data_IF_492744430562
#
_entry.id   IF_492744430562
#
_cell.length_a   1.000
_cell.length_b   1.000
_cell.length_c   1.000
_cell.angle_alpha   90.00
_cell.angle_beta   90.00
_cell.angle_gamma   90.00
#
_symmetry.space_group_name_H-M   'P 1'
#
loop_
_entity.id
_entity.type
_entity.pdbx_description
1 polymer ?
#
# COMPACT_ATOMS: atom_id res chain seq x y z
N UNK A 1 43.76 -8.55 -20.29
CA UNK A 1 44.29 -8.02 -18.43
C UNK A 1 43.69 -6.78 -18.11
N UNK A 2 42.82 -5.70 -18.45
CA UNK A 2 42.89 -4.76 -17.89
C UNK A 2 41.16 -4.56 -17.47
N UNK A 3 40.29 -5.63 -17.91
CA UNK A 3 38.65 -5.35 -17.49
C UNK A 3 38.97 -6.24 -16.09
N UNK A 4 39.48 -7.08 -15.75
CA UNK A 4 39.14 -7.61 -14.69
C UNK A 4 39.06 -6.48 -13.50
N UNK A 5 40.13 -5.71 -13.03
CA UNK A 5 40.59 -4.96 -12.17
C UNK A 5 39.62 -3.52 -12.45
N UNK A 6 38.51 -4.03 -12.79
CA UNK A 6 37.59 -2.60 -13.04
C UNK A 6 36.26 -3.38 -12.18
N UNK A 7 36.14 -4.41 -12.39
CA UNK A 7 35.05 -5.02 -11.53
C UNK A 7 35.44 -5.79 -10.27
N UNK A 8 36.82 -5.97 -9.92
CA UNK A 8 36.89 -6.24 -8.38
C UNK A 8 37.53 -4.64 -7.52
N UNK A 9 37.53 -3.97 -8.51
CA UNK A 9 37.67 -2.40 -7.85
C UNK A 9 36.15 -1.89 -7.31
N UNK A 10 35.15 -2.19 -8.24
CA UNK A 10 34.11 -2.03 -8.30
C UNK A 10 33.09 -3.26 -7.18
N UNK A 11 33.42 -4.29 -7.11
CA UNK A 11 33.16 -5.17 -6.13
C UNK A 11 33.36 -4.73 -5.10
N UNK A 12 34.80 -4.47 -4.59
CA UNK A 12 36.00 -4.00 -3.44
C UNK A 12 35.00 -2.48 -2.80
N UNK A 13 34.71 -1.47 -3.82
CA UNK A 13 34.31 0.34 -3.33
C UNK A 13 32.78 -0.53 -2.78
N UNK A 14 32.31 -1.09 -3.23
CA UNK A 14 30.37 -1.73 -3.07
C UNK A 14 30.86 -2.95 -1.63
N UNK A 15 31.71 -3.79 -1.22
CA UNK A 15 31.92 -4.07 -0.11
C UNK A 15 32.20 -2.98 1.24
N UNK A 16 32.87 -2.21 0.85
CA UNK A 16 33.48 -1.33 1.73
C UNK A 16 32.24 -0.14 1.78
N UNK A 17 31.34 0.16 1.24
CA UNK A 17 30.45 1.23 1.15
C UNK A 17 29.08 0.61 2.20
N UNK A 18 29.02 -1.09 2.05
CA UNK A 18 28.22 -1.56 2.74
C UNK A 18 28.66 -2.64 3.86
N UNK A 19 30.19 -2.72 4.30
CA UNK A 19 30.46 -2.87 5.60
C UNK A 19 29.85 -2.03 6.51
N UNK A 20 29.78 -1.08 6.43
CA UNK A 20 29.42 -0.10 8.13
C UNK A 20 27.87 -0.63 8.11
N UNK A 21 27.11 -1.11 7.34
CA UNK A 21 25.86 -1.48 7.18
C UNK A 21 25.34 -2.77 8.11
N UNK A 22 26.59 -3.57 7.43
CA UNK A 22 26.51 -5.03 7.91
C UNK A 22 26.87 -4.84 9.74
N UNK A 23 27.79 -4.12 9.94
CA UNK A 23 28.27 -3.82 11.30
C UNK A 23 27.18 -2.91 12.42
N UNK A 24 26.29 -2.20 11.33
CA UNK A 24 24.98 -1.78 12.33
C UNK A 24 23.68 -2.63 12.38
N UNK A 25 23.27 -3.65 11.94
CA UNK A 25 22.70 -4.47 11.96
C UNK A 25 22.55 -4.71 13.47
N UNK A 26 21.03 -4.38 13.48
CA UNK A 26 20.46 -4.86 14.86
C UNK A 26 20.20 -6.83 15.05
N UNK A 27 20.33 -7.22 15.66
CA UNK A 27 20.02 -8.83 15.48
C UNK A 27 18.52 -8.91 15.33
N UNK A 28 18.17 -9.67 14.54
CA UNK A 28 17.03 -9.75 14.39
C UNK A 28 16.27 -10.49 15.39
N UNK A 29 15.01 -10.13 15.73
CA UNK A 29 13.88 -10.40 16.76
C UNK A 29 13.58 -11.77 16.77
N UNK A 30 12.98 -12.95 17.95
CA UNK A 30 12.39 -14.40 17.56
C UNK A 30 11.42 -13.93 16.92
N UNK A 31 10.37 -12.96 17.40
CA UNK A 31 8.94 -12.04 16.68
C UNK A 31 9.03 -11.58 15.58
N UNK A 32 9.96 -11.35 15.06
CA UNK A 32 9.87 -10.55 13.74
C UNK A 32 9.14 -11.45 12.37
N UNK A 33 8.39 -10.53 11.58
CA UNK A 33 8.16 -11.67 10.52
C UNK A 33 9.28 -12.15 9.31
N UNK A 34 8.74 -13.32 8.64
CA UNK A 34 9.67 -14.00 7.35
C UNK A 34 9.21 -13.19 6.55
N UNK A 35 10.16 -13.11 5.44
CA UNK A 35 9.95 -12.32 4.44
C UNK A 35 9.03 -13.16 3.33
N UNK A 36 8.55 -14.23 3.17
CA UNK A 36 6.93 -14.70 2.82
C UNK A 36 6.04 -13.81 3.24
N UNK A 37 6.07 -13.43 4.69
CA UNK A 37 5.10 -13.47 5.47
C UNK A 37 4.72 -12.02 5.35
N UNK A 38 5.84 -11.12 5.07
CA UNK A 38 6.04 -9.37 4.89
C UNK A 38 5.60 -9.45 3.15
N UNK A 39 5.82 -10.22 2.03
CA UNK A 39 5.44 -10.53 1.09
C UNK A 39 4.09 -9.97 0.70
N UNK A 40 3.27 -10.99 1.78
CA UNK A 40 1.36 -10.82 1.87
C UNK A 40 0.90 -9.53 2.33
N UNK A 41 2.27 -8.68 3.39
CA UNK A 41 1.80 -7.44 3.44
C UNK A 41 1.60 -6.59 2.93
N UNK A 42 2.93 -6.87 2.51
CA UNK A 42 3.14 -5.41 1.47
C UNK A 42 2.34 -5.58 -0.03
N UNK A 43 1.95 -6.71 0.11
CA UNK A 43 1.03 -6.78 -1.36
C UNK A 43 -0.06 -6.46 -1.36
N UNK A 44 -1.11 -6.92 0.12
CA UNK A 44 -2.16 -6.88 0.48
C UNK A 44 -2.45 -4.91 0.57
N UNK A 45 -1.34 -4.27 1.12
CA UNK A 45 -1.54 -2.83 1.15
C UNK A 45 -1.05 -2.34 0.03
N UNK A 46 -0.41 -2.68 -1.38
CA UNK A 46 -0.30 -2.27 -2.25
C UNK A 46 -1.60 -2.33 -3.39
N UNK A 47 -1.69 -3.41 -3.36
CA UNK A 47 -2.69 -4.31 -3.84
C UNK A 47 -4.59 -3.68 -3.85
N UNK A 48 -4.33 -3.09 -1.93
CA UNK A 48 -5.80 -2.18 -2.04
C UNK A 48 -5.87 -1.01 -2.78
N UNK A 49 -4.63 -0.71 -3.07
CA UNK A 49 -4.21 0.96 -3.36
C UNK A 49 -4.82 1.09 -4.95
N UNK A 50 -4.10 -0.53 -5.34
CA UNK A 50 -4.89 -0.73 -6.90
C UNK A 50 -6.18 -1.28 -7.14
N UNK A 51 -7.23 -1.51 -6.20
CA UNK A 51 -8.61 -1.68 -5.99
C UNK A 51 -9.22 0.06 -6.15
N UNK A 52 -8.80 0.68 -5.00
CA UNK A 52 -9.01 1.90 -4.61
C UNK A 52 -9.11 2.79 -6.08
N UNK A 53 -7.80 2.18 -7.10
CA UNK A 53 -7.71 3.46 -8.18
C UNK A 53 -8.80 2.69 -9.58
N UNK A 54 -8.91 1.39 -9.40
CA UNK A 54 -9.43 0.45 -10.76
C UNK A 54 -11.12 1.12 -10.05
N UNK A 55 -11.56 1.33 -8.69
CA UNK A 55 -12.98 1.80 -8.61
C UNK A 55 -13.00 3.04 -8.92
N UNK A 56 -12.02 4.28 -8.73
CA UNK A 56 -12.35 5.42 -9.03
C UNK A 56 -12.18 5.46 -10.51
N UNK A 57 -11.16 4.54 -11.24
CA UNK A 57 -11.55 4.66 -13.09
C UNK A 57 -12.39 3.97 -13.43
N UNK A 58 -13.31 3.29 -12.65
CA UNK A 58 -14.30 2.40 -13.29
C UNK A 58 -15.76 3.78 -12.95
N UNK A 59 -15.30 4.34 -12.02
CA UNK A 59 -16.28 5.71 -11.71
C UNK A 59 -16.66 6.89 -13.27
N UNK A 60 -15.03 7.30 -13.56
CA UNK A 60 -14.69 7.95 -14.56
C UNK A 60 -15.28 7.75 -15.96
N UNK A 61 -14.81 6.11 -16.19
CA UNK A 61 -14.94 5.53 -17.69
C UNK A 61 -16.46 5.28 -17.68
N UNK A 62 -17.14 4.81 -16.50
CA UNK A 62 -18.41 4.39 -16.75
C UNK A 62 -19.50 5.51 -17.03
N UNK A 63 -19.24 6.89 -16.16
CA UNK A 63 -19.87 7.93 -15.61
C UNK A 63 -20.71 8.04 -14.37
N UNK A 64 -20.40 6.57 -13.61
CA UNK A 64 -21.05 6.55 -12.74
C UNK A 64 -20.43 7.17 -11.30
N UNK A 65 -20.53 8.25 -11.14
CA UNK A 65 -19.76 9.41 -10.66
C UNK A 65 -20.08 8.35 -8.80
N UNK A 66 -21.15 7.65 -7.79
CA UNK A 66 -21.76 7.84 -6.85
C UNK A 66 -20.40 6.31 -6.67
N UNK A 67 -19.74 5.87 -7.78
CA UNK A 67 -18.48 4.80 -7.11
C UNK A 67 -17.28 5.56 -6.50
N UNK A 68 -17.01 6.59 -7.03
CA UNK A 68 -16.10 7.49 -6.26
C UNK A 68 -16.31 7.56 -4.66
N UNK A 69 -17.54 7.44 -4.24
CA UNK A 69 -17.52 7.74 -2.84
C UNK A 69 -17.38 5.96 -2.29
N UNK A 70 -17.29 4.96 -2.99
CA UNK A 70 -16.33 3.67 -2.97
C UNK A 70 -14.94 3.64 -2.35
N UNK A 71 -14.49 4.72 -3.15
CA UNK A 71 -13.03 4.99 -2.97
C UNK A 71 -12.63 5.64 -1.67
N UNK A 72 -13.20 6.48 -1.31
CA UNK A 72 -13.53 7.25 -0.17
C UNK A 72 -13.94 6.35 1.12
N UNK A 73 -14.84 5.99 0.99
CA UNK A 73 -14.83 4.33 2.00
C UNK A 73 -14.09 3.18 2.07
N UNK A 74 -13.01 3.02 1.11
CA UNK A 74 -12.01 2.35 1.20
C UNK A 74 -10.83 2.92 2.28
N UNK A 75 -10.43 4.13 2.96
CA UNK A 75 -9.68 4.59 3.22
C UNK A 75 -9.19 4.17 4.85
N UNK A 76 -10.30 3.85 5.34
CA UNK A 76 -10.07 3.34 6.65
C UNK A 76 -9.47 1.52 7.27
N UNK A 77 -9.97 0.93 6.15
CA UNK A 77 -9.58 -0.29 5.52
C UNK A 77 -7.68 -0.09 5.15
N UNK A 78 -7.83 0.89 4.64
CA UNK A 78 -6.24 0.82 3.96
C UNK A 78 -5.02 1.49 5.21
N UNK A 79 -5.58 2.21 5.95
CA UNK A 79 -5.01 2.38 7.29
C UNK A 79 -5.11 1.55 8.49
N UNK A 80 -5.98 1.01 7.92
CA UNK A 80 -5.63 -0.71 9.11
C UNK A 80 -5.03 -1.24 8.98
N UNK A 81 -4.63 -1.97 7.82
CA UNK A 81 -3.82 -2.76 7.41
C UNK A 81 -2.29 -1.97 7.60
N UNK A 82 -2.06 -0.66 7.54
CA UNK A 82 -1.41 0.29 8.29
C UNK A 82 -0.73 -0.06 9.40
N UNK A 83 -1.40 -0.13 10.29
CA UNK A 83 -1.40 -0.10 11.57
C UNK A 83 -0.85 -1.49 12.10
N UNK A 84 -1.94 -2.61 11.17
CA UNK A 84 -1.04 -4.71 11.84
C UNK A 84 0.19 -4.19 10.84
N UNK A 85 0.99 -3.96 9.62
CA UNK A 85 2.09 -3.74 9.22
C UNK A 85 3.12 -2.69 10.05
N UNK A 86 2.35 -1.95 11.09
CA UNK A 86 3.43 -1.13 11.80
C UNK A 86 3.80 -1.66 13.17
N UNK A 87 2.23 -2.70 13.87
CA UNK A 87 2.52 -3.01 14.96
C UNK A 87 3.80 -4.72 14.23
N UNK A 88 3.49 -5.07 13.31
CA UNK A 88 4.85 -6.19 12.93
C UNK A 88 6.31 -5.53 12.68
N UNK A 89 6.28 -4.09 11.83
CA UNK A 89 7.36 -3.46 12.22
C UNK A 89 8.05 -3.17 13.23
N UNK A 90 7.36 -3.23 14.48
CA UNK A 90 7.30 -2.75 15.71
C UNK A 90 7.63 -4.24 16.76
N UNK A 91 7.97 -4.88 16.18
CA UNK A 91 8.13 -6.41 16.55
C UNK A 91 6.88 -6.96 17.41
N UNK A 92 5.49 -6.50 17.56
CA UNK A 92 4.94 -7.29 18.07
C UNK A 92 5.10 -6.76 19.75
N UNK A 93 5.55 -5.31 19.67
CA UNK A 93 5.69 -4.95 20.92
C UNK A 93 4.42 -4.93 21.58
N UNK A 94 4.25 -5.31 23.43
CA UNK A 94 3.32 -4.93 24.03
C UNK A 94 3.34 -3.82 24.38
N UNK A 95 4.30 -2.48 24.05
CA UNK A 95 4.27 -1.33 24.57
C UNK A 95 3.49 -0.75 23.48
N UNK A 96 2.90 -1.26 22.55
CA UNK A 96 2.24 -0.57 21.81
C UNK A 96 0.78 -1.45 20.96
N UNK A 97 0.67 -2.28 22.09
CA UNK A 97 -0.31 -3.20 21.56
C UNK A 97 -1.94 -2.57 21.26
N UNK A 98 -2.00 -1.32 21.47
CA UNK A 98 -3.23 -0.74 21.76
C UNK A 98 -3.36 -0.17 20.19
N UNK A 99 -2.33 -0.33 19.12
CA UNK A 99 -2.49 -0.46 17.49
C UNK A 99 -3.39 -1.82 17.34
N UNK A 100 -3.07 -2.68 18.18
CA UNK A 100 -4.14 -3.89 18.21
C UNK A 100 -5.95 -3.61 17.93
N UNK A 101 -5.99 -2.53 18.86
CA UNK A 101 -7.26 -2.24 19.00
C UNK A 101 -7.82 -1.04 17.66
N UNK A 102 -6.83 -0.24 17.40
CA UNK A 102 -7.19 0.95 16.81
C UNK A 102 -7.21 -0.13 14.97
N UNK A 103 -6.46 -1.19 14.83
CA UNK A 103 -6.64 -1.71 13.55
C UNK A 103 -7.99 -2.49 13.62
N UNK A 104 -8.63 -2.93 14.99
CA UNK A 104 -9.59 -3.48 14.79
C UNK A 104 -10.80 -2.68 14.32
N UNK A 105 -10.73 -1.15 15.32
CA UNK A 105 -11.84 0.02 15.26
C UNK A 105 -12.08 0.24 13.86
N UNK A 106 -10.77 0.47 12.90
CA UNK A 106 -10.67 1.22 11.78
C UNK A 106 -11.12 0.56 10.42
N UNK A 107 -11.05 -1.41 10.78
CA UNK A 107 -12.16 -2.48 10.31
C UNK A 107 -13.51 -2.53 10.63
N UNK A 108 -13.70 -2.14 11.84
CA UNK A 108 -15.13 -1.78 12.35
C UNK A 108 -15.36 -0.65 11.10
N UNK A 109 -15.45 0.27 11.47
CA UNK A 109 -15.38 1.25 11.13
C UNK A 109 -15.36 1.67 9.74
N UNK A 110 -14.45 1.31 8.74
CA UNK A 110 -14.08 1.14 6.95
C UNK A 110 -15.22 0.21 6.58
N UNK A 111 -15.65 -1.68 6.87
CA UNK A 111 -16.61 -1.96 6.21
C UNK A 111 -18.10 -1.03 6.63
N UNK A 112 -18.26 -0.31 8.16
CA UNK A 112 -19.32 0.41 8.00
C UNK A 112 -19.32 1.23 7.02
N UNK A 113 -18.18 2.42 6.45
CA UNK A 113 -18.42 3.39 5.58
C UNK A 113 -18.33 2.62 4.43
N UNK A 114 -18.24 1.66 3.79
CA UNK A 114 -17.91 0.56 2.66
C UNK A 114 -19.46 0.62 2.32
N UNK A 115 -19.99 -0.18 3.20
CA UNK A 115 -21.43 -0.30 3.43
C UNK A 115 -21.97 0.56 3.15
N UNK A 116 -22.06 1.60 3.48
CA UNK A 116 -23.01 3.33 3.27
C UNK A 116 -22.47 3.43 1.62
N UNK A 117 -21.49 3.48 1.49
CA UNK A 117 -21.14 3.62 -0.10
C UNK A 117 -21.76 3.13 -0.63
N UNK A 118 -21.83 1.86 -0.50
CA UNK A 118 -22.25 0.72 -1.42
C UNK A 118 -24.30 0.76 -1.41
N UNK A 119 -24.36 1.01 -0.37
CA UNK A 119 -26.15 1.41 0.13
C UNK A 119 -26.64 2.56 -0.78
N UNK A 120 -25.74 3.60 -0.97
CA UNK A 120 -26.06 4.43 -1.64
C UNK A 120 -26.39 4.50 -3.21
N UNK A 121 -24.79 3.38 -3.52
CA UNK A 121 -25.01 3.12 -5.07
C UNK A 121 -26.48 1.94 -5.48
N UNK A 122 -27.04 1.65 -4.37
CA UNK A 122 -27.58 0.36 -4.97
C UNK A 122 -28.96 1.39 -4.88
N UNK A 123 -29.12 2.65 -3.79
CA UNK A 123 -30.40 3.71 -4.06
C UNK A 123 -30.47 4.26 -4.83
N UNK A 124 -29.22 4.48 -5.46
CA UNK A 124 -29.55 5.49 -7.21
C UNK A 124 -29.47 4.25 -7.95
N UNK A 125 -29.06 3.15 -7.81
CA UNK A 125 -29.38 2.23 -9.12
C UNK A 125 -31.00 1.64 -8.87
N UNK A 126 -31.51 1.58 -7.57
CA UNK A 126 -33.53 2.00 -7.58
C UNK A 126 -33.72 3.02 -8.22
N UNK A 127 -33.43 3.99 -8.29
CA UNK A 127 -33.99 5.05 -8.36
C UNK A 127 -34.08 5.53 -10.12
N UNK A 128 -32.54 4.99 -10.72
CA UNK A 128 -32.86 4.68 -12.15
C UNK A 128 -31.72 5.97 -12.39
N UNK A 129 -30.77 6.29 -11.33
CA UNK A 129 -29.61 7.89 -11.40
C UNK A 129 -28.36 7.11 -12.15
N UNK A 130 -28.34 5.52 -12.33
CA UNK A 130 -27.06 4.96 -12.35
C UNK A 130 -27.73 4.42 -13.81
N UNK A 131 -27.13 5.51 -15.01
CA UNK A 131 -26.85 5.45 -16.51
C UNK A 131 -25.55 5.39 -16.78
N UNK A 132 -25.22 3.98 -16.76
CA UNK A 132 -23.95 3.82 -17.47
C UNK A 132 -23.43 4.64 -19.36
N UNK A 133 -22.35 5.15 -19.07
CA UNK A 133 -21.76 5.71 -20.57
C UNK A 133 -21.95 4.56 -21.40
N UNK A 134 -21.88 4.43 -22.62
CA UNK A 134 -21.89 3.66 -23.65
C UNK A 134 -20.66 2.50 -23.67
N UNK A 135 -21.24 0.71 -23.63
CA UNK A 135 -20.11 0.13 -23.05
C UNK A 135 -19.08 0.05 -24.15
N UNK A 136 -17.94 0.82 -23.25
CA UNK A 136 -16.59 0.35 -23.86
C UNK A 136 -16.32 -0.97 -23.81
N UNK A 137 -16.72 -2.20 -25.13
CA UNK A 137 -15.99 -3.18 -25.32
C UNK A 137 -14.97 -3.32 -24.97
N UNK A 138 -14.34 -3.82 -23.75
CA UNK A 138 -12.75 -3.94 -23.00
C UNK A 138 -12.34 -5.15 -24.72
N UNK A 139 -11.19 -4.75 -25.34
CA UNK A 139 -11.14 -5.41 -26.14
C UNK A 139 -9.85 -6.95 -25.45
N UNK A 140 -10.51 -8.09 -25.45
CA UNK A 140 -9.73 -9.24 -24.78
C UNK A 140 -8.21 -9.25 -24.88
N UNK A 141 -8.00 -8.34 -26.10
CA UNK A 141 -6.16 -8.75 -26.29
C UNK A 141 -5.55 -7.72 -25.86
N UNK A 142 -6.41 -6.58 -25.60
CA UNK A 142 -5.59 -5.42 -24.41
C UNK A 142 -5.75 -5.88 -22.39
N UNK A 143 -6.66 -7.04 -22.51
CA UNK A 143 -6.35 -7.81 -21.12
C UNK A 143 -5.08 -8.44 -20.67
N UNK A 144 -3.48 -8.67 -21.77
CA UNK A 144 -2.74 -9.05 -21.23
C UNK A 144 -1.52 -7.68 -20.27
N UNK A 145 -2.21 -7.38 -19.46
CA UNK A 145 -0.74 -6.25 -18.93
C UNK A 145 0.15 -7.04 -17.49
N UNK A 146 0.84 -8.07 -18.81
CA UNK A 146 2.09 -8.87 -18.40
C UNK A 146 2.94 -7.41 -17.30
N UNK A 147 3.00 -6.61 -17.90
CA UNK A 147 3.70 -5.43 -17.09
C UNK A 147 3.23 -4.70 -15.95
N UNK A 148 2.16 -4.39 -15.81
CA UNK A 148 1.00 -4.50 -14.18
C UNK A 148 1.47 -5.84 -13.54
N UNK A 149 1.37 -6.98 -14.07
CA UNK A 149 1.76 -8.24 -12.85
C UNK A 149 2.94 -8.00 -12.85
N UNK A 150 3.92 -7.94 -13.67
CA UNK A 150 5.50 -8.37 -13.32
C UNK A 150 5.92 -6.81 -12.37
N UNK A 151 5.18 -5.48 -11.89
CA UNK A 151 5.44 -4.22 -11.70
C UNK A 151 4.92 -4.76 -10.19
N UNK A 152 3.50 -5.30 -10.04
CA UNK A 152 2.93 -5.93 -8.84
C UNK A 152 3.71 -7.07 -7.97
N UNK A 153 4.15 -7.58 -8.77
CA UNK A 153 5.08 -9.16 -8.02
C UNK A 153 6.35 -7.93 -7.55
N UNK A 154 7.32 -7.43 -8.19
CA UNK A 154 8.78 -6.46 -8.71
C UNK A 154 8.60 -5.77 -7.10
N UNK A 155 7.10 -4.94 -6.67
CA UNK A 155 6.97 -3.93 -5.53
C UNK A 155 6.65 -5.39 -4.52
N UNK A 156 6.43 -5.93 -4.37
CA UNK A 156 5.69 -6.65 -3.42
C UNK A 156 7.44 -7.60 -2.78
N UNK A 157 8.06 -8.30 -4.03
CA UNK A 157 9.08 -8.81 -3.43
C UNK A 157 10.53 -7.80 -2.89
N UNK A 158 10.10 -6.45 -3.89
CA UNK A 158 11.40 -5.81 -3.52
C UNK A 158 11.24 -5.13 -2.10
N UNK A 159 9.66 -4.60 -1.89
CA UNK A 159 9.01 -3.76 -0.67
C UNK A 159 8.94 -4.87 0.18
N UNK A 160 8.75 -5.71 0.24
CA UNK A 160 9.00 -6.96 1.48
C UNK A 160 10.66 -7.03 1.65
N UNK A 161 11.61 -6.81 1.18
CA UNK A 161 12.91 -7.08 1.39
C UNK A 161 13.19 -6.01 1.99
N UNK A 162 13.03 -4.82 1.65
CA UNK A 162 13.22 -3.32 1.71
C UNK A 162 12.56 -2.96 3.69
N UNK A 163 11.67 -3.74 3.69
CA UNK A 163 11.07 -3.42 5.26
C UNK A 163 11.61 -4.87 5.90
N UNK A 164 12.00 -5.71 5.55
CA UNK A 164 12.71 -7.08 6.49
C UNK A 164 13.83 -6.86 6.92
N UNK A 165 14.53 -6.22 5.84
CA UNK A 165 15.89 -5.94 6.17
C UNK A 165 16.15 -4.66 6.75
N UNK A 166 15.53 -3.84 5.94
CA UNK A 166 15.35 -2.53 6.28
C UNK A 166 15.03 -2.30 7.78
N UNK A 167 14.17 -3.07 8.14
CA UNK A 167 14.01 -2.40 10.05
C UNK A 167 14.94 -2.76 10.76
N UNK A 168 16.46 -3.77 10.03
CA UNK A 168 17.16 -4.05 10.94
C UNK A 168 18.59 -2.92 11.22
N UNK A 169 18.41 -2.13 10.31
CA UNK A 169 19.34 -0.87 10.08
C UNK A 169 18.74 0.45 10.79
N UNK A 170 17.55 0.35 11.47
CA UNK A 170 17.09 1.74 12.40
C UNK A 170 16.73 1.09 13.73
N UNK A 171 16.73 2.53 14.53
CA UNK A 171 16.85 2.20 15.86
C UNK A 171 15.45 2.06 16.55
N UNK A 172 14.37 2.74 15.94
CA UNK A 172 13.06 3.03 15.89
C UNK A 172 12.30 1.55 16.58
N UNK A 173 12.67 0.69 15.25
CA UNK A 173 11.69 -0.91 15.60
C UNK A 173 12.09 -1.64 16.77
N UNK A 174 13.41 -1.12 17.30
CA UNK A 174 13.71 -1.99 18.94
C UNK A 174 13.83 -0.82 20.15
N UNK A 175 12.69 0.35 20.03
CA UNK A 175 12.31 1.50 20.89
C UNK A 175 11.11 1.63 20.91
N UNK A 176 10.33 1.08 20.44
CA UNK A 176 8.75 0.86 20.09
C UNK A 176 7.68 2.20 20.80
N UNK A 177 7.21 2.93 20.23
CA UNK A 177 6.83 3.91 20.91
C UNK A 177 5.56 4.27 19.89
N UNK A 178 4.62 4.67 20.81
CA UNK A 178 3.33 5.29 19.85
C UNK A 178 3.45 6.68 18.97
N UNK A 179 4.73 7.53 19.09
CA UNK A 179 4.98 8.72 18.12
C UNK A 179 5.42 7.95 17.10
N UNK A 180 6.45 6.98 16.62
CA UNK A 180 7.10 6.58 15.76
C UNK A 180 5.93 5.80 14.73
N UNK A 181 5.06 4.62 15.54
CA UNK A 181 3.55 4.08 15.19
C UNK A 181 2.81 5.32 14.58
N UNK A 182 2.28 6.05 15.05
CA UNK A 182 1.82 7.25 14.25
C UNK A 182 2.38 7.94 12.83
N UNK A 183 4.01 7.88 13.20
CA UNK A 183 4.68 8.34 11.98
C UNK A 183 4.20 7.62 10.72
N UNK A 184 4.92 6.00 10.73
CA UNK A 184 3.81 5.09 10.19
C UNK A 184 2.84 4.81 9.27
N UNK A 185 1.96 5.29 10.42
CA UNK A 185 0.68 5.21 10.36
C UNK A 185 -0.04 6.27 9.49
N UNK A 186 0.31 7.72 10.03
CA UNK A 186 -0.99 8.57 9.54
C UNK A 186 0.12 9.32 8.76
N UNK A 187 1.22 9.03 8.19
CA UNK A 187 2.08 9.59 7.07
C UNK A 187 1.57 9.13 5.71
N UNK A 188 1.83 8.02 5.61
CA UNK A 188 0.90 7.51 4.55
C UNK A 188 -0.51 7.52 4.21
N UNK A 189 -1.12 7.28 5.33
CA UNK A 189 -2.57 7.86 5.07
C UNK A 189 -3.12 9.10 4.52
N UNK A 190 -2.16 10.16 5.24
CA UNK A 190 -1.90 11.50 5.09
C UNK A 190 -2.33 11.74 3.60
N UNK A 191 -0.61 11.00 2.94
CA UNK A 191 -0.59 10.99 1.48
C UNK A 191 -1.56 10.42 0.53
N UNK A 192 -2.03 9.15 0.98
CA UNK A 192 -3.13 8.32 0.70
C UNK A 192 -4.10 10.02 0.57
N UNK A 193 -5.10 10.17 1.63
CA UNK A 193 -6.35 11.42 1.36
C UNK A 193 -5.88 12.08 0.80
N UNK A 194 -4.53 12.34 0.42
CA UNK A 194 -4.29 14.17 -0.48
C UNK A 194 -4.27 13.63 -1.79
N UNK A 195 -3.32 12.23 -2.04
CA UNK A 195 -4.30 12.03 -3.32
C UNK A 195 -5.45 12.14 -4.31
N UNK A 196 -6.19 11.56 -3.18
CA UNK A 196 -7.89 11.09 -3.64
C UNK A 196 -8.77 12.85 -3.72
N UNK A 197 -7.77 13.46 -2.58
CA UNK A 197 -8.32 14.79 -2.64
C UNK A 197 -8.28 15.88 -3.72
N UNK A 198 -6.81 15.72 -4.37
CA UNK A 198 -6.63 16.31 -5.33
C UNK A 198 -7.29 15.52 -6.97
N UNK A 199 -7.12 14.12 -6.86
CA UNK A 199 -7.73 13.69 -8.24
C UNK A 199 -9.20 13.90 -8.20
N UNK A 200 -9.95 14.18 -6.93
CA UNK A 200 -11.24 14.93 -6.42
C UNK A 200 -11.64 16.37 -7.17
N UNK A 201 -10.49 17.29 -7.05
CA UNK A 201 -10.56 18.39 -8.07
C UNK A 201 -10.52 18.63 -9.31
N UNK A 202 -9.90 17.09 -10.04
CA UNK A 202 -9.94 17.44 -11.20
C UNK A 202 -10.64 16.13 -11.89
N UNK A 203 -12.06 16.15 -11.89
CA UNK A 203 -12.98 15.18 -11.86
C UNK A 203 -13.04 14.46 -13.43
N UNK A 204 -12.17 15.07 -14.69
CA UNK A 204 -12.27 14.46 -15.74
C UNK A 204 -10.89 14.45 -16.41
N UNK A 205 -9.95 14.09 -15.32
CA UNK A 205 -7.95 13.72 -16.04
C UNK A 205 -8.28 12.06 -16.07
N UNK A 206 -7.89 11.84 -17.00
CA UNK A 206 -7.87 10.42 -17.47
C UNK A 206 -6.50 9.71 -16.24
N UNK A 207 -7.37 8.14 -15.19
CA UNK A 207 -6.37 7.77 -14.77
C UNK A 207 -5.23 7.33 -15.43
N UNK A 208 -3.81 8.12 -15.38
CA UNK A 208 -2.75 7.17 -16.27
C UNK A 208 -1.97 7.08 -14.76
N UNK A 209 -1.86 5.37 -15.37
CA UNK A 209 -0.69 4.45 -14.38
C UNK A 209 -1.45 4.46 -13.15
N UNK A 210 -0.41 3.28 -12.08
CA UNK A 210 -0.56 2.74 -10.75
C UNK A 210 -1.25 3.66 -9.77
N UNK A 211 -0.92 5.04 -9.95
CA UNK A 211 -0.28 6.40 -8.85
C UNK A 211 -1.00 7.13 -9.29
#
# INVERSE_FOLDING_TARGET
MRLETGAAATVLATALAVAPMLVALHPEPANALSWPTWMVHVSSIIEWLVAMAYIWRYAAVSGLQQWKGLTWGMLPLHTSGLCACTYHILYNSPDVVGLVALQAGLTCFGNATMAAATYRIWQAGKAGDLQAGESVTADPSEANDATFYGQLVAMTVIGAALVKWGELLVDFPFEPSYAAAAALIFGPTAVNVYKWYERSQKPDSAVTGLF
#
